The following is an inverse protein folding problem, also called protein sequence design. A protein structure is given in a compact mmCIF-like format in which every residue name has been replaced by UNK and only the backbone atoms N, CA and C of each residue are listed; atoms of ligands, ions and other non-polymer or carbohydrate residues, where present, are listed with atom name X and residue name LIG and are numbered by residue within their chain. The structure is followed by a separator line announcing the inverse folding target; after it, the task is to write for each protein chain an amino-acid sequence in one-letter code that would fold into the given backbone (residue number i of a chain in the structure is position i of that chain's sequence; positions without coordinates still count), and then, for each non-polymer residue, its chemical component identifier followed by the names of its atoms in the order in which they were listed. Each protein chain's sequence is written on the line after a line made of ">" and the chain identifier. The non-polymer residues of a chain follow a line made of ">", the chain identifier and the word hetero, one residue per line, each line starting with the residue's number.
data_IF_116693700687
#
_entry.id   IF_116693700687
#
_cell.length_a   1.000
_cell.length_b   1.000
_cell.length_c   1.000
_cell.angle_alpha   90.00
_cell.angle_beta   90.00
_cell.angle_gamma   90.00
#
_symmetry.space_group_name_H-M   'P 1'
#
loop_
_entity.id
_entity.type
_entity.pdbx_description
1 polymer ?
#
# COMPACT_ATOMS: atom_id res chain seq x y z
N UNK A 1 -63.40 8.91 10.19
CA UNK A 1 -62.71 9.99 9.53
C UNK A 1 -60.96 9.44 10.16
N UNK A 2 -60.65 9.34 9.29
CA UNK A 2 -58.65 8.63 10.07
C UNK A 2 -58.57 9.58 9.68
N UNK A 3 -56.90 9.89 10.84
CA UNK A 3 -55.58 10.13 10.86
C UNK A 3 -54.69 9.44 10.19
N UNK A 4 -54.16 9.68 8.53
CA UNK A 4 -52.62 9.01 8.35
C UNK A 4 -51.54 9.16 9.45
N UNK A 5 -50.79 8.32 9.90
CA UNK A 5 -49.60 8.05 10.73
C UNK A 5 -48.25 7.73 9.73
N UNK A 6 -47.73 9.42 8.96
CA UNK A 6 -47.17 9.21 8.09
C UNK A 6 -45.40 8.64 8.83
N UNK A 7 -44.96 7.47 8.73
CA UNK A 7 -43.87 7.39 9.60
C UNK A 7 -42.71 7.65 8.12
N UNK A 8 -42.11 8.39 8.47
CA UNK A 8 -40.69 9.05 7.60
C UNK A 8 -39.88 8.08 8.04
N UNK A 9 -39.73 6.94 7.16
CA UNK A 9 -38.86 6.33 7.42
C UNK A 9 -37.20 6.73 6.78
N UNK A 10 -36.07 6.78 7.52
CA UNK A 10 -35.39 7.32 6.96
C UNK A 10 -34.28 6.16 6.95
N UNK A 11 -34.21 6.21 5.73
CA UNK A 11 -33.28 4.92 5.14
C UNK A 11 -31.81 5.64 5.36
N UNK A 12 -31.26 5.01 6.67
CA UNK A 12 -30.24 5.00 6.98
C UNK A 12 -29.63 3.92 5.90
N UNK A 13 -29.06 4.94 4.41
CA UNK A 13 -28.06 4.08 3.31
C UNK A 13 -26.83 3.97 4.13
N UNK A 14 -26.35 2.90 4.57
CA UNK A 14 -24.85 2.63 4.96
C UNK A 14 -24.09 3.15 4.46
N UNK A 15 -23.54 4.41 5.04
CA UNK A 15 -22.08 5.32 4.64
C UNK A 15 -21.58 4.06 4.76
N UNK A 16 -20.70 2.92 3.88
CA UNK A 16 -19.33 2.44 3.82
C UNK A 16 -18.40 3.79 4.07
N UNK A 17 -17.99 3.26 5.16
CA UNK A 17 -16.89 4.41 5.92
C UNK A 17 -15.37 3.33 5.41
N UNK A 18 -14.80 3.52 4.20
CA UNK A 18 -14.02 3.17 3.98
C UNK A 18 -12.81 2.62 4.64
N UNK A 19 -12.51 1.67 5.48
CA UNK A 19 -11.17 1.14 6.00
C UNK A 19 -9.89 1.66 5.88
N UNK A 20 -9.91 2.80 7.29
CA UNK A 20 -8.51 3.36 6.76
C UNK A 20 -7.42 2.43 6.69
N UNK A 21 -6.72 2.88 5.29
CA UNK A 21 -5.70 1.87 4.99
C UNK A 21 -4.38 2.22 6.22
N UNK A 22 -4.32 0.65 6.49
CA UNK A 22 -3.01 0.00 7.50
C UNK A 22 -2.10 0.80 7.11
N UNK A 23 -1.15 1.36 7.72
CA UNK A 23 0.33 1.87 7.30
C UNK A 23 1.56 0.75 7.68
N UNK A 24 1.02 0.03 8.74
CA UNK A 24 2.03 -1.07 9.20
C UNK A 24 2.07 -2.11 8.09
N UNK A 25 0.89 -2.43 7.87
CA UNK A 25 0.46 -3.59 6.41
C UNK A 25 0.76 -3.27 5.41
N UNK A 26 0.64 -1.83 4.99
CA UNK A 26 1.13 -1.15 3.79
C UNK A 26 2.96 -1.37 3.58
N UNK A 27 3.32 -0.94 4.76
CA UNK A 27 4.71 -1.48 4.68
C UNK A 27 5.21 -2.57 4.47
N UNK A 28 4.43 -3.66 5.42
CA UNK A 28 5.42 -4.92 4.84
C UNK A 28 4.75 -5.62 3.32
N UNK A 29 3.94 -5.09 2.85
CA UNK A 29 3.77 -5.07 1.45
C UNK A 29 4.75 -4.53 0.57
N UNK A 30 4.95 -3.46 0.71
CA UNK A 30 5.94 -2.57 0.16
C UNK A 30 7.78 -3.63 0.48
N UNK A 31 7.80 -3.83 1.43
CA UNK A 31 9.03 -4.44 1.44
C UNK A 31 8.95 -5.97 0.98
N UNK A 32 7.65 -6.72 0.97
CA UNK A 32 7.79 -8.05 0.07
C UNK A 32 8.27 -7.60 -1.41
N UNK A 33 7.51 -6.58 -1.63
CA UNK A 33 7.56 -6.15 -3.39
C UNK A 33 8.54 -6.11 -3.78
N UNK A 34 9.31 -5.04 -2.71
CA UNK A 34 10.97 -4.51 -3.13
C UNK A 34 11.91 -5.77 -2.81
N UNK A 35 11.82 -7.11 -2.09
CA UNK A 35 12.17 -8.07 -2.22
C UNK A 35 12.23 -8.86 -3.19
N UNK A 36 10.77 -9.53 -3.72
CA UNK A 36 10.23 -10.09 -4.58
C UNK A 36 10.62 -10.08 -5.83
N UNK A 37 10.29 -8.77 -6.12
CA UNK A 37 9.57 -8.27 -7.27
C UNK A 37 10.30 -7.02 -8.11
N UNK A 38 11.07 -6.22 -7.34
CA UNK A 38 12.09 -5.14 -7.95
C UNK A 38 13.41 -5.46 -8.59
N UNK A 39 13.80 -6.81 -7.76
CA UNK A 39 14.83 -7.28 -8.72
C UNK A 39 14.72 -7.45 -10.20
N UNK A 40 13.88 -8.25 -10.42
CA UNK A 40 13.91 -8.25 -11.63
C UNK A 40 13.39 -7.49 -12.84
N UNK A 41 12.73 -6.11 -12.49
CA UNK A 41 12.68 -5.50 -13.18
C UNK A 41 14.12 -4.56 -13.37
N UNK A 42 14.92 -4.74 -12.17
CA UNK A 42 15.81 -3.94 -12.14
C UNK A 42 17.02 -4.81 -13.15
N UNK A 43 17.27 -6.56 -13.04
CA UNK A 43 17.70 -7.34 -13.93
C UNK A 43 17.70 -6.90 -15.31
N UNK A 44 16.21 -6.54 -15.73
CA UNK A 44 15.39 -6.92 -16.92
C UNK A 44 15.71 -5.18 -17.90
N UNK A 45 15.79 -3.84 -16.74
CA UNK A 45 16.14 -2.89 -17.24
C UNK A 45 14.35 -2.52 -18.14
N UNK A 46 13.62 -2.81 -17.31
CA UNK A 46 11.78 -2.70 -17.55
C UNK A 46 11.43 -1.94 -16.79
N UNK A 47 10.25 -1.23 -16.95
CA UNK A 47 9.48 -0.46 -16.27
C UNK A 47 8.72 -1.59 -15.65
N UNK A 48 8.04 -1.25 -14.83
CA UNK A 48 6.58 -1.93 -13.75
C UNK A 48 5.43 -0.83 -14.09
N UNK A 49 4.70 -2.13 -14.78
CA UNK A 49 3.54 -1.50 -15.86
C UNK A 49 2.84 -0.79 -14.50
N UNK A 50 2.01 0.00 -15.16
CA UNK A 50 1.40 1.29 -15.10
C UNK A 50 0.18 0.51 -13.83
N UNK A 51 -0.24 -0.47 -14.58
CA UNK A 51 -1.49 -1.74 -13.87
C UNK A 51 -1.53 -2.48 -12.92
N UNK A 52 0.30 -2.28 -12.72
CA UNK A 52 0.14 -2.89 -10.95
C UNK A 52 0.05 -2.07 -10.07
N UNK A 53 -0.72 -2.71 -9.17
CA UNK A 53 -1.41 -1.91 -7.95
C UNK A 53 -0.29 -1.99 -6.70
N UNK A 54 0.91 -2.78 -6.86
CA UNK A 54 2.47 -2.22 -6.32
C UNK A 54 3.38 -1.55 -6.44
N UNK A 55 3.26 -0.96 -7.87
CA UNK A 55 4.09 0.03 -8.19
C UNK A 55 4.58 1.31 -6.97
N UNK A 56 5.84 1.64 -6.88
CA UNK A 56 6.00 2.68 -5.65
C UNK A 56 5.39 3.92 -6.32
N UNK A 57 5.11 4.52 -7.45
CA UNK A 57 4.69 5.34 -7.77
C UNK A 57 2.96 5.86 -7.57
N UNK A 58 2.33 4.19 -7.24
CA UNK A 58 0.86 4.59 -6.73
C UNK A 58 0.74 4.29 -5.29
N UNK A 59 2.37 4.09 -4.39
CA UNK A 59 1.95 3.79 -3.29
C UNK A 59 1.42 4.84 -2.44
N UNK A 60 0.10 5.10 -1.99
CA UNK A 60 0.16 6.63 -1.36
C UNK A 60 0.76 6.72 0.25
N UNK A 61 1.53 5.54 1.08
CA UNK A 61 2.56 6.33 1.63
C UNK A 61 4.34 6.49 1.30
N UNK A 62 3.87 6.82 -0.52
CA UNK A 62 5.14 6.27 -0.84
C UNK A 62 6.07 7.92 -0.26
N UNK A 63 5.77 9.10 -0.36
CA UNK A 63 6.44 10.29 -0.19
C UNK A 63 6.34 10.01 1.90
N UNK A 64 5.60 9.73 2.13
CA UNK A 64 5.88 9.72 3.81
C UNK A 64 6.90 8.99 4.53
N UNK A 65 7.28 7.63 3.27
CA UNK A 65 8.37 6.78 3.52
C UNK A 65 9.80 7.20 3.65
N UNK A 66 9.68 7.66 1.63
CA UNK A 66 10.77 8.65 1.32
C UNK A 66 11.14 9.95 2.22
N UNK A 67 10.64 10.49 2.93
CA UNK A 67 10.96 11.32 3.92
C UNK A 67 11.12 11.26 5.29
N UNK A 68 11.43 9.94 5.10
CA UNK A 68 12.38 9.51 6.76
C UNK A 68 13.63 8.91 6.28
N UNK A 69 14.22 9.73 7.74
CA UNK A 69 15.89 9.07 7.57
C UNK A 69 16.16 8.54 8.76
N UNK A 70 16.53 7.66 8.62
CA UNK A 70 16.99 6.50 10.12
C UNK A 70 18.64 7.33 9.98
N UNK A 71 18.70 8.03 11.34
CA UNK A 71 19.64 8.68 12.25
C UNK A 71 20.90 7.60 12.88
N UNK A 72 20.69 6.73 13.21
CA UNK A 72 21.38 5.63 13.83
C UNK A 72 19.82 4.53 14.51
N UNK A 73 20.48 3.91 15.27
CA UNK A 73 19.93 2.54 15.76
C UNK A 73 18.63 3.19 17.02
N UNK A 74 18.54 4.07 17.12
CA UNK A 74 17.90 5.31 17.93
C UNK A 74 16.94 6.25 17.37
N UNK A 75 17.46 6.31 16.49
CA UNK A 75 17.18 8.27 15.41
C UNK A 75 16.39 7.84 14.54
N UNK A 76 15.33 8.44 14.04
CA UNK A 76 14.52 8.72 12.87
C UNK A 76 14.30 9.82 12.48
N UNK A 77 14.34 10.98 11.66
CA UNK A 77 14.41 12.15 11.61
C UNK A 77 13.32 12.12 10.29
N UNK A 78 12.29 13.09 10.38
CA UNK A 78 11.13 13.73 9.25
C UNK A 78 11.98 14.51 8.40
N UNK A 79 12.40 14.52 7.08
CA UNK A 79 12.91 14.99 6.15
C UNK A 79 11.75 16.32 5.96
N UNK A 80 10.99 16.25 6.09
CA UNK A 80 9.46 17.17 5.55
C UNK A 80 9.79 18.60 6.63
N UNK A 81 9.85 18.33 7.66
CA UNK A 81 10.45 19.30 9.27
C UNK A 81 11.10 19.46 9.91
N UNK A 82 12.49 18.54 9.79
CA UNK A 82 13.48 17.90 10.46
C UNK A 82 13.09 17.46 11.70
N UNK A 83 11.92 16.96 12.22
CA UNK A 83 11.72 16.59 13.51
C UNK A 83 12.46 15.15 13.93
N UNK A 84 13.46 14.83 15.17
CA UNK A 84 13.83 13.90 15.55
C UNK A 84 12.77 12.67 16.30
N UNK A 85 12.50 11.92 15.84
CA UNK A 85 11.83 10.97 16.38
C UNK A 85 13.04 9.15 17.40
N UNK A 86 12.43 8.94 18.63
CA UNK A 86 13.05 7.97 18.99
C UNK A 86 12.87 6.36 18.43
N UNK A 87 11.59 6.76 17.66
CA UNK A 87 10.99 5.05 17.35
C UNK A 87 10.53 5.59 15.59
N UNK A 88 10.46 4.77 14.99
CA UNK A 88 9.55 4.99 13.60
C UNK A 88 8.67 4.54 13.31
N UNK A 89 7.89 4.62 14.54
CA UNK A 89 6.40 4.75 14.59
C UNK A 89 5.97 5.85 15.25
N UNK A 90 7.30 6.33 16.06
CA UNK A 90 6.46 7.54 16.53
C UNK A 90 6.76 8.71 15.53
N UNK A 91 7.78 8.39 14.79
CA UNK A 91 7.54 9.32 13.00
C UNK A 91 6.63 8.74 12.28
N UNK A 92 5.90 7.90 12.20
CA UNK A 92 4.79 7.60 11.60
C UNK A 92 3.20 8.07 12.03
N UNK A 93 3.34 8.04 13.17
CA UNK A 93 2.19 9.20 13.83
C UNK A 93 2.40 10.34 13.68
N UNK A 94 3.61 10.74 13.63
CA UNK A 94 3.60 12.28 13.45
C UNK A 94 3.22 12.57 11.45
N UNK A 95 3.50 11.86 10.52
CA UNK A 95 3.27 11.73 9.35
C UNK A 95 1.78 12.26 9.35
N UNK A 96 1.10 11.00 10.27
CA UNK A 96 -0.53 11.07 9.95
C UNK A 96 -1.17 12.12 11.06
N UNK A 97 -0.34 13.14 11.55
CA UNK A 97 -0.94 14.45 12.03
C UNK A 97 -1.02 15.07 11.83
N UNK A 98 0.62 15.40 11.49
CA UNK A 98 1.07 17.18 10.96
C UNK A 98 1.33 16.67 9.64
N UNK A 99 1.86 15.65 8.98
CA UNK A 99 1.74 16.04 7.35
C UNK A 99 0.82 15.03 6.88
N UNK A 100 -0.84 14.82 7.18
CA UNK A 100 -1.76 14.34 6.54
C UNK A 100 -1.77 15.14 5.19
N UNK A 101 -1.65 16.58 5.05
CA UNK A 101 -2.02 17.41 3.72
C UNK A 101 -0.84 16.55 3.11
N UNK A 102 0.08 15.52 2.63
CA UNK A 102 0.75 14.98 2.00
C UNK A 102 0.70 13.74 1.50
N UNK A 103 -0.63 12.99 2.37
CA UNK A 103 -0.79 11.72 1.53
C UNK A 103 -1.12 12.06 0.31
N UNK A 104 -1.13 10.25 0.14
CA UNK A 104 -1.32 10.40 -1.59
C UNK A 104 -0.38 11.01 -2.70
N UNK A 105 0.36 11.59 -1.96
CA UNK A 105 1.61 12.36 -2.67
C UNK A 105 2.31 11.42 -3.57
N UNK A 106 2.24 11.48 -4.70
CA UNK A 106 2.86 10.32 -5.52
C UNK A 106 4.07 11.05 -6.76
N UNK A 107 4.80 10.32 -7.30
CA UNK A 107 5.82 10.91 -8.52
C UNK A 107 5.02 10.89 -9.31
N UNK A 108 5.33 11.89 -10.08
CA UNK A 108 5.22 12.28 -11.78
C UNK A 108 6.32 12.57 -12.36
N UNK A 109 6.71 11.91 -13.09
CA UNK A 109 8.04 12.30 -14.18
C UNK A 109 7.23 13.41 -14.93
N UNK A 110 7.64 14.34 -15.46
CA UNK A 110 7.63 15.16 -16.34
C UNK A 110 8.60 15.27 -17.05
N UNK A 111 7.91 14.82 -18.69
CA UNK A 111 9.00 14.59 -19.58
C UNK A 111 9.51 15.68 -20.27
N UNK A 112 8.98 16.89 -20.56
CA UNK A 112 9.20 18.22 -20.92
C UNK A 112 10.55 18.87 -20.05
N UNK A 113 10.98 18.22 -18.28
CA UNK A 113 11.72 18.70 -18.08
C UNK A 113 12.96 17.97 -17.36
N UNK A 114 12.89 16.61 -17.73
CA UNK A 114 13.24 15.00 -17.47
C UNK A 114 13.39 15.30 -16.16
N UNK A 115 12.26 15.79 -15.08
CA UNK A 115 12.24 15.78 -13.97
C UNK A 115 11.20 14.98 -12.99
N UNK A 116 11.39 14.66 -12.26
CA UNK A 116 10.27 14.12 -11.42
C UNK A 116 10.26 15.28 -10.48
N UNK A 117 7.98 15.55 -10.57
CA UNK A 117 7.55 16.09 -9.56
C UNK A 117 6.67 15.70 -9.14
N UNK A 118 6.08 16.14 -7.78
CA UNK A 118 5.42 15.31 -6.68
C UNK A 118 3.78 15.98 -6.80
N UNK A 119 2.97 15.49 -6.88
CA UNK A 119 1.45 15.66 -6.89
C UNK A 119 1.19 15.31 -6.20
N UNK A 120 0.15 16.26 -4.74
CA UNK A 120 -0.57 15.95 -3.79
C UNK A 120 -2.01 15.47 -4.02
N UNK A 121 -2.48 14.33 -4.00
CA UNK A 121 -3.72 13.46 -3.74
C UNK A 121 -3.44 13.20 -5.42
N UNK A 122 -2.44 12.16 -5.62
CA UNK A 122 -2.30 11.54 -7.03
C UNK A 122 -3.59 10.55 -7.10
N UNK A 123 -4.75 10.99 -8.13
CA UNK A 123 -5.58 10.18 -8.47
C UNK A 123 -5.67 8.81 -8.43
N UNK A 124 -4.65 8.27 -8.38
CA UNK A 124 -4.01 6.93 -9.15
C UNK A 124 -3.28 6.39 -7.27
N UNK A 125 -3.46 6.41 -6.82
CA UNK A 125 -2.77 6.55 -4.97
C UNK A 125 -3.58 5.23 -4.73
N UNK A 126 -2.98 3.84 -4.09
CA UNK A 126 -3.93 3.30 -3.66
C UNK A 126 -2.84 2.97 -2.55
N UNK A 127 -3.96 2.26 -0.95
CA UNK A 127 -3.60 1.27 0.02
C UNK A 127 -2.94 0.05 -0.49
N UNK A 128 -1.94 0.24 -0.50
CA UNK A 128 -1.33 -1.56 -0.57
C UNK A 128 -2.03 -2.44 0.57
N UNK A 129 -2.19 -2.02 1.44
CA UNK A 129 -2.63 -2.96 2.47
C UNK A 129 -4.17 -3.59 1.75
N UNK A 130 -4.48 -2.99 0.73
CA UNK A 130 -5.77 -3.55 0.29
C UNK A 130 -6.13 -4.81 -0.34
N UNK A 131 -4.64 -5.18 -1.18
CA UNK A 131 -4.89 -5.72 -2.24
C UNK A 131 -4.82 -7.23 -1.93
N UNK A 132 -3.80 -7.59 -1.22
CA UNK A 132 -3.36 -9.19 -1.17
C UNK A 132 -3.50 -9.44 0.51
N UNK A 133 -5.23 -9.72 0.81
CA UNK A 133 -5.51 -10.26 1.93
C UNK A 133 -4.62 -11.17 2.92
N UNK A 134 -3.50 -12.02 2.41
CA UNK A 134 -2.98 -12.78 2.28
C UNK A 134 -1.58 -11.93 3.31
N UNK A 135 -1.72 -11.24 3.33
CA UNK A 135 -0.66 -10.53 3.85
C UNK A 135 -1.18 -10.19 5.28
N UNK A 136 -2.16 -10.24 5.24
CA UNK A 136 -2.85 -9.82 6.97
C UNK A 136 -3.24 -11.30 7.66
N UNK A 137 -2.29 -12.36 7.31
CA UNK A 137 -2.90 -13.35 8.21
C UNK A 137 -1.02 -13.07 8.63
N UNK A 138 -1.38 -13.31 10.25
CA UNK A 138 -0.43 -13.46 11.46
C UNK A 138 0.76 -14.18 11.10
N UNK A 139 0.48 -15.30 10.24
CA UNK A 139 1.88 -15.77 9.64
C UNK A 139 3.03 -15.03 9.97
N UNK A 140 2.86 -14.09 8.93
CA UNK A 140 4.00 -13.02 8.10
C UNK A 140 4.14 -11.60 8.99
N UNK A 141 3.14 -11.03 9.71
CA UNK A 141 3.37 -9.70 10.60
C UNK A 141 3.55 -10.33 12.62
N UNK A 142 4.57 -9.90 12.66
CA UNK A 142 4.50 -10.05 14.06
C UNK A 142 4.22 -9.03 15.14
N UNK A 143 3.02 -8.72 15.03
CA UNK A 143 1.86 -8.20 15.32
C UNK A 143 0.46 -9.30 15.58
N UNK A 144 -0.26 -8.72 17.22
CA UNK A 144 -1.47 -9.09 17.36
C UNK A 144 -2.67 -8.96 16.28
N UNK A 145 -2.51 -9.86 15.36
CA UNK A 145 -3.73 -10.08 13.97
C UNK A 145 -4.55 -10.83 14.97
N UNK A 146 -6.09 -10.18 14.50
CA UNK A 146 -7.44 -10.94 14.88
C UNK A 146 -6.98 -12.22 13.59
N UNK A 147 -6.72 -13.52 14.77
CA UNK A 147 -6.44 -14.80 13.66
C UNK A 147 -7.94 -15.32 13.37
N UNK A 148 -8.88 -14.57 12.66
CA UNK A 148 -10.28 -15.04 12.21
C UNK A 148 -9.95 -14.81 10.79
N UNK A 149 -9.21 -14.34 9.83
CA UNK A 149 -9.62 -14.42 8.70
C UNK A 149 -8.30 -15.42 8.00
N UNK A 150 -7.50 -16.47 8.28
CA UNK A 150 -6.60 -16.87 7.47
C UNK A 150 -6.56 -18.52 8.04
N UNK A 151 -7.36 -19.34 7.80
CA UNK A 151 -7.96 -20.63 8.35
C UNK A 151 -7.24 -21.17 7.27
N UNK A 152 -6.22 -22.18 7.66
CA UNK A 152 -5.59 -23.50 6.39
C UNK A 152 -6.23 -23.68 5.21
N UNK A 153 -7.94 -23.80 5.18
CA UNK A 153 -8.51 -24.44 3.61
C UNK A 153 -8.66 -23.07 2.97
N UNK A 154 -8.80 -21.84 3.70
CA UNK A 154 -8.95 -20.82 2.88
C UNK A 154 -7.63 -20.11 2.43
N UNK A 155 -6.02 -20.45 2.77
CA UNK A 155 -4.74 -19.56 2.41
C UNK A 155 -4.91 -19.83 0.96
N UNK A 156 -4.82 -21.09 0.20
CA UNK A 156 -4.64 -20.97 -1.22
C UNK A 156 -5.56 -20.35 -1.80
N UNK A 157 -7.31 -20.20 -1.53
CA UNK A 157 -8.35 -19.50 -2.14
C UNK A 157 -7.32 -17.43 -2.21
N UNK A 158 -6.94 -16.71 -0.65
CA UNK A 158 -6.62 -16.06 -0.26
C UNK A 158 -4.98 -15.77 -1.34
N UNK A 159 -4.37 -17.25 -1.87
CA UNK A 159 -3.11 -16.84 -2.43
C UNK A 159 -3.38 -16.59 -3.83
N UNK A 160 -4.24 -17.30 -4.51
CA UNK A 160 -4.59 -17.19 -5.82
C UNK A 160 -5.28 -16.00 -5.63
N UNK A 161 -5.86 -15.54 -4.87
CA UNK A 161 -6.84 -13.58 -5.55
C UNK A 161 -5.47 -12.61 -5.43
N UNK A 162 -4.43 -12.96 -4.61
CA UNK A 162 -3.20 -11.91 -4.35
C UNK A 162 -2.35 -12.44 -5.31
N UNK A 163 -2.27 -13.31 -5.91
CA UNK A 163 -1.92 -13.27 -7.56
C UNK A 163 -2.34 -13.03 -8.20
N UNK A 164 -3.44 -13.33 -8.73
CA UNK A 164 -4.44 -12.30 -9.25
C UNK A 164 -4.20 -11.07 -9.65
N UNK A 165 -3.75 -10.35 -8.78
CA UNK A 165 -3.00 -8.65 -8.94
C UNK A 165 -1.64 -9.18 -8.92
N UNK A 166 -1.30 -9.73 -8.48
CA UNK A 166 0.30 -9.87 -9.06
C UNK A 166 0.60 -9.75 -10.35
N UNK A 167 0.02 -10.62 -11.18
CA UNK A 167 0.45 -10.82 -12.68
C UNK A 167 -0.27 -9.51 -13.35
N UNK A 168 -0.91 -8.44 -13.09
CA UNK A 168 -0.65 -7.13 -13.31
C UNK A 168 0.47 -6.30 -13.25
N UNK A 169 1.75 -7.10 -12.49
CA UNK A 169 3.01 -6.61 -12.43
C UNK A 169 4.00 -7.97 -12.99
N UNK A 170 3.42 -8.44 -14.03
CA UNK A 170 4.17 -8.97 -14.89
C UNK A 170 4.48 -8.14 -16.34
N UNK A 171 5.88 -7.84 -16.94
CA UNK A 171 5.91 -7.33 -17.95
C UNK A 171 5.62 -8.41 -19.00
N UNK A 172 5.20 -7.61 -20.07
CA UNK A 172 5.05 -8.67 -21.34
C UNK A 172 6.35 -8.97 -21.89
N UNK A 173 6.79 -9.89 -21.69
CA UNK A 173 7.78 -11.01 -23.06
C UNK A 173 8.89 -11.14 -21.66
N UNK A 174 8.89 -11.26 -20.06
CA UNK A 174 9.38 -11.66 -19.30
C UNK A 174 9.73 -13.15 -19.57
N UNK A 175 11.11 -13.42 -19.02
CA UNK A 175 11.22 -15.21 -19.26
C UNK A 175 10.41 -15.75 -17.93
N UNK A 176 10.09 -16.92 -18.47
CA UNK A 176 9.32 -18.21 -17.57
C UNK A 176 10.13 -18.33 -16.05
N UNK A 177 11.71 -18.22 -16.39
CA UNK A 177 11.67 -18.24 -15.07
C UNK A 177 11.55 -16.88 -14.15
N UNK A 178 11.12 -15.95 -14.55
CA UNK A 178 10.18 -14.02 -14.02
C UNK A 178 8.86 -14.55 -13.59
N UNK A 179 8.40 -15.71 -15.02
CA UNK A 179 6.73 -15.70 -14.57
C UNK A 179 6.85 -16.81 -13.71
N UNK A 180 7.30 -17.68 -13.15
CA UNK A 180 7.05 -19.29 -12.52
C UNK A 180 7.56 -18.35 -11.24
N UNK A 181 8.74 -17.62 -10.94
CA UNK A 181 8.84 -16.66 -9.55
C UNK A 181 7.83 -16.07 -9.03
N UNK A 182 7.17 -15.54 -9.41
CA UNK A 182 5.89 -14.47 -9.59
C UNK A 182 4.92 -15.21 -9.02
N UNK A 183 4.77 -16.55 -9.68
CA UNK A 183 3.39 -17.55 -9.48
C UNK A 183 4.02 -18.43 -8.74
N UNK A 184 5.06 -18.97 -8.61
CA UNK A 184 5.16 -19.91 -7.19
C UNK A 184 5.69 -19.70 -5.92
N UNK A 185 5.26 -19.21 -5.62
CA UNK A 185 5.23 -19.24 -4.24
C UNK A 185 3.96 -18.51 -3.03
#
# INVERSE_FOLDING_TARGET
>A
MSPFCLIFILTFGSLSFGKPCSRAQSKFVREYFARSLLPVYQKHSQPIPEACPFSPARDMYHFHENNKTKLDIFRWKCELCGKIFAKESDLDKHFDSRHANTLQTVPKYNFFFAKINYLNKGKNSVCLANYCRIFRCGVLINQKVEKTQCYQSTMNILKNKCNEHIDHCVPKGAPLSIQNKLTSN
#
